data_IF_570691988331
#
_entry.id   IF_570691988331
#
_cell.length_a   1.000
_cell.length_b   1.000
_cell.length_c   1.000
_cell.angle_alpha   90.00
_cell.angle_beta   90.00
_cell.angle_gamma   90.00
#
_symmetry.space_group_name_H-M   'P 1'
#
loop_
_entity.id
_entity.type
_entity.pdbx_description
1 polymer ?
#
# COMPACT_ATOMS: atom_id res chain seq x y z
N UNK A 1 46.12 -1.19 32.63
CA UNK A 1 45.08 -1.14 33.46
C UNK A 1 43.83 -2.65 32.98
N UNK A 2 43.30 -1.90 31.46
CA UNK A 2 41.95 -2.18 31.35
C UNK A 2 42.00 -3.52 30.56
N UNK A 3 43.31 -3.87 29.61
CA UNK A 3 44.13 -5.31 29.74
C UNK A 3 43.93 -6.46 30.42
N UNK A 4 44.19 -6.40 31.75
CA UNK A 4 44.28 -7.61 32.25
C UNK A 4 42.65 -7.74 32.94
N UNK A 5 41.69 -6.86 32.81
CA UNK A 5 40.49 -6.98 33.24
C UNK A 5 39.48 -7.41 32.49
N UNK A 6 40.01 -7.54 31.17
CA UNK A 6 39.54 -8.16 29.89
C UNK A 6 39.83 -9.20 29.83
N UNK A 7 41.27 -9.93 30.44
CA UNK A 7 41.60 -11.06 30.30
C UNK A 7 40.92 -11.80 31.31
N UNK A 8 40.64 -11.14 32.81
CA UNK A 8 40.10 -11.89 33.52
C UNK A 8 38.56 -12.04 33.59
N UNK A 9 37.91 -11.22 32.72
CA UNK A 9 36.44 -11.39 32.00
C UNK A 9 36.24 -12.67 31.43
N UNK A 10 37.30 -12.53 30.18
CA UNK A 10 37.42 -13.60 29.43
C UNK A 10 37.75 -15.14 29.94
N UNK A 11 38.13 -15.01 31.18
CA UNK A 11 39.04 -16.40 31.75
C UNK A 11 37.74 -16.83 32.26
N UNK A 12 36.70 -15.85 33.35
CA UNK A 12 35.52 -15.96 34.05
C UNK A 12 34.59 -16.97 32.77
N UNK A 13 33.68 -16.06 31.80
CA UNK A 13 33.04 -16.37 31.08
C UNK A 13 33.39 -18.15 30.12
N UNK A 14 34.82 -18.27 30.32
CA UNK A 14 35.13 -19.68 29.80
C UNK A 14 35.15 -20.56 30.78
N UNK A 15 34.94 -20.16 31.87
CA UNK A 15 34.75 -21.53 33.57
C UNK A 15 32.79 -21.34 33.29
N UNK A 16 32.32 -20.70 33.00
CA UNK A 16 30.79 -20.89 33.04
C UNK A 16 29.77 -21.07 31.76
N UNK A 17 30.48 -21.76 31.17
CA UNK A 17 30.23 -22.02 29.29
C UNK A 17 28.83 -22.01 29.88
N UNK A 18 27.94 -22.91 30.22
CA UNK A 18 26.09 -22.77 30.28
C UNK A 18 25.55 -21.37 30.78
N UNK A 19 26.24 -21.31 31.84
CA UNK A 19 25.38 -19.57 32.14
C UNK A 19 25.87 -18.08 31.25
N UNK A 20 27.21 -18.32 30.56
CA UNK A 20 27.35 -17.57 29.79
C UNK A 20 26.73 -17.75 28.10
N UNK A 21 26.38 -19.63 28.29
CA UNK A 21 25.74 -19.37 26.51
C UNK A 21 23.83 -18.77 26.52
N UNK A 22 23.69 -19.48 27.98
CA UNK A 22 21.95 -18.77 28.11
C UNK A 22 22.25 -17.48 27.48
N UNK A 23 22.88 -16.83 28.99
CA UNK A 23 22.36 -15.26 29.08
C UNK A 23 22.74 -14.94 27.31
N UNK A 24 24.34 -14.86 26.81
CA UNK A 24 24.25 -14.26 25.29
C UNK A 24 23.15 -15.04 24.35
N UNK A 25 22.67 -16.28 23.92
CA UNK A 25 21.46 -16.89 23.38
C UNK A 25 20.65 -15.43 23.53
N UNK A 26 20.11 -15.49 24.98
CA UNK A 26 19.26 -14.60 25.08
C UNK A 26 18.93 -12.63 24.59
N UNK A 27 20.28 -12.38 24.86
CA UNK A 27 20.50 -11.11 24.32
C UNK A 27 20.86 -11.15 22.93
N UNK A 28 21.21 -12.68 21.74
CA UNK A 28 21.32 -12.09 20.54
C UNK A 28 19.58 -12.24 20.31
N UNK A 29 19.53 -13.17 20.82
CA UNK A 29 17.46 -13.39 20.36
C UNK A 29 17.07 -12.08 20.47
N UNK A 30 16.65 -11.34 21.81
CA UNK A 30 16.26 -10.30 21.81
C UNK A 30 16.90 -9.01 20.84
N UNK A 31 17.89 -9.45 20.25
CA UNK A 31 18.37 -8.25 19.68
C UNK A 31 17.85 -8.30 17.71
N UNK A 32 18.34 -10.06 17.75
CA UNK A 32 17.85 -10.37 16.46
C UNK A 32 15.89 -10.17 16.54
N UNK A 33 15.19 -10.32 17.41
CA UNK A 33 13.53 -9.88 17.55
C UNK A 33 13.72 -8.40 16.88
N UNK A 34 14.46 -7.55 18.12
CA UNK A 34 14.66 -6.05 17.47
C UNK A 34 14.56 -5.52 16.19
N UNK A 35 15.66 -5.89 15.74
CA UNK A 35 16.22 -5.86 14.60
C UNK A 35 15.19 -6.44 13.19
N UNK A 36 14.61 -7.41 13.18
CA UNK A 36 13.41 -7.63 12.50
C UNK A 36 12.15 -7.07 12.61
N UNK A 37 11.89 -6.66 13.81
CA UNK A 37 10.80 -5.74 13.57
C UNK A 37 11.16 -4.12 13.17
N UNK A 38 11.69 -3.74 13.32
CA UNK A 38 12.51 -2.47 13.49
C UNK A 38 13.01 -2.51 11.48
N UNK A 39 12.94 -3.66 10.94
CA UNK A 39 13.26 -3.42 9.51
C UNK A 39 12.00 -3.87 8.83
N UNK A 40 11.08 -4.88 9.32
CA UNK A 40 9.72 -4.57 8.84
C UNK A 40 9.30 -3.10 8.99
N UNK A 41 9.27 -2.55 10.11
CA UNK A 41 8.83 -1.68 10.20
C UNK A 41 9.43 0.00 9.40
N UNK A 42 10.63 0.04 9.16
CA UNK A 42 11.36 0.48 8.06
C UNK A 42 10.81 0.56 6.62
N UNK A 43 10.72 -1.34 6.16
CA UNK A 43 10.29 -1.89 4.85
C UNK A 43 8.95 -0.94 4.80
N UNK A 44 7.70 -1.08 5.97
CA UNK A 44 6.46 -0.62 5.56
C UNK A 44 6.34 0.40 5.49
N UNK A 45 7.03 1.47 6.47
CA UNK A 45 7.24 2.73 6.52
C UNK A 45 7.72 3.59 5.72
N UNK A 46 9.29 3.23 5.38
CA UNK A 46 9.77 3.71 4.35
C UNK A 46 9.35 3.81 2.56
N UNK A 47 9.02 4.96 1.99
CA UNK A 47 8.70 5.12 0.48
C UNK A 47 9.55 4.33 -0.16
N UNK A 48 9.44 2.98 -0.64
CA UNK A 48 10.62 2.51 -1.63
C UNK A 48 9.50 2.24 -2.42
N UNK A 49 9.78 2.14 -3.91
CA UNK A 49 9.16 1.62 -4.84
C UNK A 49 8.12 2.93 -5.36
N UNK A 50 6.74 2.32 -5.81
CA UNK A 50 6.03 3.36 -6.24
C UNK A 50 5.99 4.81 -5.97
N UNK A 51 6.24 5.19 -4.75
CA UNK A 51 5.95 6.49 -3.75
C UNK A 51 7.82 6.98 -3.99
N UNK A 52 8.51 6.29 -4.37
CA UNK A 52 10.00 6.76 -4.21
C UNK A 52 10.75 7.37 -5.18
N UNK A 53 9.63 8.37 -6.20
CA UNK A 53 9.96 9.34 -7.12
C UNK A 53 10.02 10.94 -5.90
N UNK A 54 9.28 10.96 -4.93
CA UNK A 54 9.35 12.26 -4.43
C UNK A 54 9.24 12.39 -3.24
N UNK A 55 9.89 13.12 -2.47
CA UNK A 55 9.92 13.72 -0.75
C UNK A 55 8.77 14.50 -0.55
N UNK A 56 8.17 15.09 -2.24
CA UNK A 56 7.07 16.07 -2.31
C UNK A 56 5.68 15.41 -2.05
N UNK A 57 5.58 14.39 -1.49
CA UNK A 57 4.33 13.80 -1.46
C UNK A 57 2.96 13.67 0.13
N UNK A 58 2.49 14.50 -0.11
CA UNK A 58 1.37 14.66 0.72
C UNK A 58 -0.12 14.05 1.09
N UNK A 59 -0.27 13.42 1.71
CA UNK A 59 -1.39 12.21 1.84
C UNK A 59 -2.54 13.31 2.93
N UNK A 60 -3.78 13.33 2.47
CA UNK A 60 -4.87 13.72 3.42
C UNK A 60 -5.70 12.68 3.56
N UNK A 61 -5.68 11.92 4.89
CA UNK A 61 -6.74 10.97 5.44
C UNK A 61 -7.94 11.57 5.29
N UNK A 62 -7.93 12.51 6.63
CA UNK A 62 -9.39 12.61 7.51
C UNK A 62 -9.06 13.87 7.48
N UNK A 63 -10.41 14.79 7.27
CA UNK A 63 -10.68 15.99 7.83
C UNK A 63 -11.25 16.22 9.35
N UNK A 64 -10.75 17.31 10.01
CA UNK A 64 -11.35 17.65 11.10
C UNK A 64 -12.13 18.76 10.80
N UNK A 65 -13.54 19.05 11.40
CA UNK A 65 -14.29 20.16 11.32
C UNK A 65 -14.58 20.26 12.70
N UNK A 66 -14.03 21.38 13.26
CA UNK A 66 -14.61 22.22 14.83
C UNK A 66 -15.75 22.93 14.50
N UNK A 67 -16.95 22.38 15.61
CA UNK A 67 -17.87 23.28 15.99
C UNK A 67 -17.52 24.87 15.88
N UNK A 68 -18.23 26.12 16.04
CA UNK A 68 -17.55 27.46 16.03
C UNK A 68 -17.88 27.37 17.39
N UNK A 69 -18.90 26.46 18.36
CA UNK A 69 -18.94 26.47 20.21
C UNK A 69 -18.52 25.93 20.44
N UNK A 70 -17.15 25.08 20.20
CA UNK A 70 -16.13 24.12 20.33
C UNK A 70 -17.16 22.72 20.85
N UNK A 71 -18.02 22.75 21.05
CA UNK A 71 -18.81 21.37 21.78
C UNK A 71 -18.79 20.05 20.46
N UNK A 72 -18.13 20.28 19.76
CA UNK A 72 -18.54 19.28 18.53
C UNK A 72 -17.53 19.44 17.70
N UNK A 73 -16.88 17.91 17.32
CA UNK A 73 -15.71 17.67 16.54
C UNK A 73 -16.20 16.61 15.77
N UNK A 74 -15.74 16.48 14.13
CA UNK A 74 -16.60 15.68 13.13
C UNK A 74 -15.44 15.30 12.50
N UNK A 75 -14.66 14.42 12.24
CA UNK A 75 -13.70 13.72 11.85
C UNK A 75 -14.12 13.13 10.75
N UNK A 76 -14.10 13.22 9.63
CA UNK A 76 -14.38 12.61 8.15
C UNK A 76 -13.76 12.12 7.24
N UNK A 77 -13.59 11.09 6.03
CA UNK A 77 -12.98 11.24 5.22
C UNK A 77 -13.46 12.15 4.05
N UNK A 78 -11.95 12.58 3.37
CA UNK A 78 -12.18 13.56 2.73
C UNK A 78 -13.28 13.27 1.29
N UNK A 79 -15.03 13.92 1.03
CA UNK A 79 -15.61 14.08 0.23
C UNK A 79 -14.95 14.07 -1.68
N UNK A 80 -14.66 13.09 -2.26
CA UNK A 80 -14.58 13.58 -3.77
C UNK A 80 -14.69 15.21 -4.51
N UNK A 81 -16.08 15.64 -3.93
CA UNK A 81 -16.31 17.26 -4.57
C UNK A 81 -15.35 18.09 -3.80
N UNK A 82 -14.63 18.07 -2.25
CA UNK A 82 -14.28 18.50 -2.03
C UNK A 82 -12.87 18.91 -2.55
N UNK A 83 -12.45 17.55 -2.88
CA UNK A 83 -10.67 17.34 -3.13
C UNK A 83 -10.85 17.96 -4.92
N UNK A 84 -11.95 18.05 -5.34
CA UNK A 84 -12.07 18.34 -7.07
C UNK A 84 -11.95 20.45 -6.75
N UNK A 85 -12.96 20.75 -5.60
CA UNK A 85 -13.24 22.57 -5.53
C UNK A 85 -12.02 22.59 -5.30
N UNK A 86 -11.51 22.17 -4.30
CA UNK A 86 -10.56 23.00 -3.12
C UNK A 86 -9.28 22.52 -3.08
N UNK A 87 -8.87 21.44 -3.72
CA UNK A 87 -7.39 20.68 -3.31
C UNK A 87 -6.78 20.70 -4.74
N UNK A 88 -7.60 20.45 -5.97
CA UNK A 88 -6.93 20.29 -7.23
C UNK A 88 -6.64 21.53 -7.77
N UNK A 89 -7.13 23.15 -7.32
CA UNK A 89 -7.32 23.98 -7.72
C UNK A 89 -5.97 24.87 -6.91
N UNK A 90 -5.39 24.04 -6.23
CA UNK A 90 -4.37 24.89 -5.08
C UNK A 90 -2.93 25.26 -5.30
N UNK A 91 -2.88 26.40 -5.24
CA UNK A 91 -1.81 26.93 -5.83
C UNK A 91 -0.72 26.68 -5.11
N UNK A 92 0.42 25.94 -6.11
CA UNK A 92 1.75 25.50 -5.76
C UNK A 92 1.86 23.61 -5.61
N UNK A 93 0.50 23.50 -6.00
CA UNK A 93 0.75 21.78 -5.82
C UNK A 93 0.53 21.49 -7.36
N UNK A 94 1.59 20.39 -7.83
CA UNK A 94 1.87 20.20 -8.92
C UNK A 94 0.41 19.12 -9.67
N UNK A 95 0.09 17.99 -9.02
CA UNK A 95 -0.85 16.87 -9.16
C UNK A 95 -1.88 16.98 -7.68
N UNK A 96 -2.88 16.60 -8.11
CA UNK A 96 -3.75 15.89 -6.78
C UNK A 96 -4.89 14.41 -7.39
N UNK A 97 -4.48 13.44 -7.09
CA UNK A 97 -5.44 12.84 -7.18
C UNK A 97 -5.99 12.14 -5.29
N UNK A 98 -7.09 11.47 -5.97
CA UNK A 98 -7.96 11.14 -4.98
C UNK A 98 -7.99 9.42 -5.08
N UNK A 99 -7.63 8.83 -3.65
CA UNK A 99 -7.66 7.59 -3.65
C UNK A 99 -9.01 7.27 -2.10
N UNK A 100 -8.63 5.76 -2.38
CA UNK A 100 -10.34 5.39 -1.47
C UNK A 100 -9.28 4.81 -0.32
N UNK A 101 -9.74 4.20 0.89
CA UNK A 101 -8.55 3.25 1.06
C UNK A 101 -8.79 2.23 0.68
N UNK A 102 -7.93 0.87 1.12
CA UNK A 102 -8.39 0.02 0.33
C UNK A 102 -9.87 -0.75 1.08
N UNK A 103 -10.94 -1.37 0.34
CA UNK A 103 -11.83 -2.09 0.94
C UNK A 103 -11.84 -3.14 0.54
N UNK A 104 -12.50 -4.19 1.23
CA UNK A 104 -12.46 -5.55 1.39
C UNK A 104 -13.51 -5.67 0.15
N UNK A 105 -13.20 -6.78 -0.87
CA UNK A 105 -14.14 -6.87 -2.42
C UNK A 105 -13.92 -8.56 -2.28
N UNK A 106 -15.48 -8.68 -2.77
CA UNK A 106 -15.65 -10.13 -3.14
C UNK A 106 -15.32 -10.21 -4.54
N UNK A 107 -14.82 -11.28 -4.89
CA UNK A 107 -14.45 -11.46 -6.56
C UNK A 107 -15.11 -12.44 -7.00
N UNK A 108 -15.94 -12.96 -7.82
CA UNK A 108 -16.95 -13.92 -7.94
C UNK A 108 -16.48 -14.63 -9.54
N UNK A 109 -15.87 -15.40 -9.31
CA UNK A 109 -14.98 -16.55 -10.69
C UNK A 109 -16.24 -17.77 -10.77
N UNK A 110 -17.32 -17.66 -11.29
CA UNK A 110 -18.30 -18.97 -11.35
C UNK A 110 -18.58 -19.52 -9.93
N UNK A 111 -17.95 -20.71 -9.37
CA UNK A 111 -18.23 -21.15 -8.14
C UNK A 111 -17.06 -20.80 -7.14
N UNK A 112 -16.41 -19.97 -7.60
CA UNK A 112 -15.01 -19.65 -6.53
C UNK A 112 -15.35 -17.84 -6.00
N UNK A 113 -15.09 -18.35 -4.31
CA UNK A 113 -15.27 -16.29 -4.28
C UNK A 113 -14.05 -16.19 -3.81
N UNK A 114 -13.53 -15.13 -4.31
CA UNK A 114 -12.14 -14.48 -3.44
C UNK A 114 -12.06 -13.68 -2.94
N UNK A 115 -11.65 -12.89 -1.87
CA UNK A 115 -11.86 -12.00 -1.05
C UNK A 115 -10.58 -10.85 -1.32
N UNK A 116 -10.39 -9.79 -1.91
CA UNK A 116 -9.39 -8.96 -2.07
C UNK A 116 -9.12 -7.64 -1.60
N UNK A 117 -8.39 -7.10 -1.86
CA UNK A 117 -8.19 -5.38 -1.47
C UNK A 117 -8.76 -4.70 -2.47
N UNK A 118 -9.57 -3.97 -2.84
CA UNK A 118 -10.16 -3.05 -3.57
C UNK A 118 -9.83 -1.72 -2.84
N UNK A 119 -9.25 -0.97 -4.56
CA UNK A 119 -9.23 0.58 -3.98
C UNK A 119 -9.61 1.47 -5.85
N UNK A 120 -10.44 2.26 -5.18
CA UNK A 120 -10.90 3.48 -6.15
C UNK A 120 -9.88 4.93 -6.54
N UNK A 121 -9.39 4.51 -7.88
CA UNK A 121 -8.58 5.85 -7.85
C UNK A 121 -9.06 6.62 -8.79
N UNK A 122 -8.72 7.90 -9.03
CA UNK A 122 -8.23 8.35 -9.89
C UNK A 122 -7.09 8.41 -11.20
N UNK A 123 -7.32 9.22 -12.16
CA UNK A 123 -6.34 8.85 -13.19
C UNK A 123 -5.05 9.63 -12.66
N UNK A 124 -4.92 10.69 -11.88
CA UNK A 124 -4.05 11.63 -11.32
C UNK A 124 -2.87 10.26 -10.76
N UNK A 125 -3.79 9.46 -9.78
CA UNK A 125 -3.09 8.87 -8.80
C UNK A 125 -2.08 7.87 -9.60
N UNK A 126 -2.41 6.95 -10.76
CA UNK A 126 -1.20 6.72 -11.91
C UNK A 126 -0.09 6.98 -12.39
N UNK A 127 0.01 8.59 -12.51
CA UNK A 127 0.68 9.46 -12.70
C UNK A 127 1.77 10.41 -11.39
N UNK A 128 0.98 10.41 -10.10
CA UNK A 128 1.55 10.17 -8.69
C UNK A 128 2.50 9.30 -8.41
N UNK A 129 1.97 8.38 -8.48
CA UNK A 129 2.50 7.21 -8.34
C UNK A 129 3.28 6.02 -9.16
N UNK A 130 4.51 5.88 -9.10
CA UNK A 130 5.43 5.14 -10.26
C UNK A 130 5.43 3.55 -10.25
N UNK A 131 4.07 3.91 -10.58
CA UNK A 131 3.82 1.87 -11.02
C UNK A 131 4.37 1.09 -12.35
N UNK A 132 4.77 0.61 -11.83
CA UNK A 132 5.35 -0.57 -12.98
C UNK A 132 4.47 -1.20 -13.75
N UNK A 133 4.07 -1.21 -15.24
CA UNK A 133 3.30 -1.74 -15.60
C UNK A 133 3.78 -2.99 -16.57
N UNK A 134 2.71 -4.37 -16.22
CA UNK A 134 3.86 -5.60 -16.16
C UNK A 134 2.66 -5.99 -17.45
N UNK A 135 2.01 -5.62 -17.93
CA UNK A 135 0.79 -5.77 -19.34
C UNK A 135 -0.36 -4.84 -19.21
N UNK A 136 -0.99 -4.69 -20.73
CA UNK A 136 -2.03 -4.18 -21.05
C UNK A 136 -1.83 -2.02 -20.96
N UNK A 137 -2.83 -1.95 -20.30
CA UNK A 137 -2.37 0.05 -20.01
C UNK A 137 -3.40 0.45 -18.37
N UNK A 138 -2.14 1.50 -18.17
CA UNK A 138 -2.75 2.21 -16.92
C UNK A 138 -4.53 2.92 -17.12
N UNK A 139 -5.42 3.33 -16.34
CA UNK A 139 -6.55 4.04 -16.55
C UNK A 139 -6.01 5.90 -16.88
N UNK A 140 -7.13 6.61 -17.57
CA UNK A 140 -6.38 7.92 -18.24
C UNK A 140 -8.12 8.49 -17.77
N UNK A 141 -7.56 9.95 -17.73
CA UNK A 141 -9.04 10.67 -17.39
C UNK A 141 -9.93 10.61 -17.99
N UNK A 142 -10.23 10.23 -19.37
CA UNK A 142 -10.83 9.47 -20.22
C UNK A 142 -11.95 8.62 -20.09
N UNK A 143 -11.17 7.77 -19.16
CA UNK A 143 -12.06 6.64 -18.79
C UNK A 143 -12.75 6.53 -17.25
N UNK A 144 -12.19 7.46 -16.61
CA UNK A 144 -12.59 8.56 -15.54
C UNK A 144 -13.84 8.92 -15.76
N UNK A 145 -13.59 9.87 -16.72
CA UNK A 145 -15.40 10.78 -17.48
C UNK A 145 -16.05 10.23 -18.05
N UNK A 146 -15.65 8.95 -18.56
CA UNK A 146 -16.94 8.14 -19.47
C UNK A 146 -17.10 7.06 -18.27
N UNK A 147 -16.54 7.26 -17.23
CA UNK A 147 -17.04 6.06 -16.23
C UNK A 147 -16.92 4.99 -16.48
N UNK A 148 -15.56 4.41 -17.35
CA UNK A 148 -15.66 2.65 -17.58
C UNK A 148 -15.50 1.74 -16.36
N UNK A 149 -15.85 0.92 -16.46
CA UNK A 149 -16.16 -0.06 -15.74
C UNK A 149 -14.57 -1.33 -15.70
N UNK A 150 -13.57 -0.14 -15.65
CA UNK A 150 -12.36 -1.25 -15.85
C UNK A 150 -11.43 -1.54 -14.17
N UNK A 151 -10.52 -2.38 -14.73
CA UNK A 151 -9.85 -2.85 -13.61
C UNK A 151 -8.13 -3.09 -13.55
N UNK A 152 -7.64 -2.46 -12.63
CA UNK A 152 -6.26 -2.94 -12.92
C UNK A 152 -5.81 -3.75 -11.62
N UNK A 153 -5.15 -4.98 -12.08
CA UNK A 153 -4.97 -6.05 -10.95
C UNK A 153 -3.09 -6.06 -10.48
N UNK A 154 -3.24 -6.11 -9.49
CA UNK A 154 -1.44 -6.63 -8.70
C UNK A 154 -0.99 -7.82 -9.69
N UNK A 155 0.62 -8.03 -9.67
CA UNK A 155 0.55 -9.16 -10.49
C UNK A 155 0.58 -10.32 -9.25
N UNK A 156 0.68 -10.49 -8.17
CA UNK A 156 0.10 -11.80 -7.70
C UNK A 156 -1.84 -12.03 -7.51
N UNK A 157 -2.30 -10.91 -7.59
CA UNK A 157 -4.08 -11.15 -7.92
C UNK A 157 -4.17 -11.82 -9.45
N UNK A 158 -3.31 -11.25 -9.94
CA UNK A 158 -3.35 -11.86 -12.05
C UNK A 158 -3.04 -13.06 -11.99
N UNK A 159 -1.91 -13.48 -11.25
CA UNK A 159 -1.78 -14.90 -10.92
C UNK A 159 -2.71 -15.60 -10.39
N UNK A 160 -3.30 -14.85 -9.25
CA UNK A 160 -3.91 -16.08 -8.81
C UNK A 160 -5.34 -16.30 -9.49
N UNK A 161 -5.64 -15.08 -10.16
CA UNK A 161 -7.27 -15.36 -10.91
C UNK A 161 -6.95 -15.78 -12.19
N UNK A 162 -5.89 -15.50 -13.14
CA UNK A 162 -5.65 -15.88 -13.99
C UNK A 162 -4.15 -16.74 -14.95
N UNK A 163 -4.43 -18.08 -14.28
CA UNK A 163 -2.98 -18.78 -14.09
C UNK A 163 -2.50 -18.39 -15.36
N UNK A 164 -0.96 -18.23 -15.79
CA UNK A 164 -0.54 -18.14 -16.82
C UNK A 164 0.35 -16.48 -16.60
N UNK A 165 0.79 -15.95 -17.74
CA UNK A 165 1.76 -14.48 -17.60
C UNK A 165 0.38 -13.46 -17.61
N UNK A 166 1.10 -12.59 -17.30
CA UNK A 166 0.18 -10.92 -16.89
C UNK A 166 -0.51 -10.42 -17.89
N UNK A 167 -0.23 -11.25 -19.12
CA UNK A 167 -1.16 -10.40 -20.43
C UNK A 167 -2.45 -11.24 -20.47
N UNK A 168 -2.28 -12.87 -19.73
CA UNK A 168 -3.44 -13.17 -19.88
C UNK A 168 -5.05 -12.97 -19.18
N UNK A 169 -4.18 -12.18 -18.23
CA UNK A 169 -5.62 -11.58 -17.49
C UNK A 169 -5.87 -9.95 -18.08
N UNK A 170 -5.18 -9.40 -18.86
CA UNK A 170 -5.87 -8.47 -19.99
C UNK A 170 -6.73 -8.67 -20.72
N UNK A 171 -8.08 -7.96 -20.85
CA UNK A 171 -9.09 -8.37 -21.98
C UNK A 171 -9.97 -8.88 -21.27
N UNK A 172 -9.63 -9.95 -19.77
CA UNK A 172 -10.22 -10.69 -18.96
C UNK A 172 -11.86 -9.82 -18.25
N UNK A 173 -12.38 -10.47 -17.59
CA UNK A 173 -13.93 -9.75 -17.32
C UNK A 173 -13.97 -10.26 -15.50
N UNK A 174 -14.16 -9.64 -14.56
CA UNK A 174 -13.86 -9.93 -13.21
C UNK A 174 -15.16 -9.38 -12.58
N UNK A 175 -16.46 -10.42 -11.57
CA UNK A 175 -17.27 -10.00 -10.96
C UNK A 175 -16.94 -9.41 -10.02
N UNK A 176 -16.90 -8.15 -9.61
CA UNK A 176 -16.53 -7.93 -8.11
C UNK A 176 -17.59 -7.36 -7.44
N UNK A 177 -18.39 -7.42 -6.11
CA UNK A 177 -19.02 -7.13 -5.64
C UNK A 177 -20.40 -7.00 -6.51
N UNK A 178 -20.80 -7.60 -7.37
CA UNK A 178 -22.21 -7.57 -8.65
C UNK A 178 -21.51 -6.98 -9.44
N UNK A 179 -20.71 -5.74 -9.85
CA UNK A 179 -19.95 -5.47 -10.73
C UNK A 179 -18.62 -5.71 -11.75
N UNK A 180 -19.28 -6.11 -13.10
CA UNK A 180 -18.54 -6.55 -13.94
C UNK A 180 -17.86 -5.65 -14.62
N UNK A 181 -16.19 -5.86 -13.99
CA UNK A 181 -14.94 -4.92 -14.75
C UNK A 181 -14.63 -5.49 -15.44
N UNK A 182 -13.83 -4.67 -16.70
CA UNK A 182 -12.66 -5.26 -17.60
C UNK A 182 -11.46 -5.08 -17.39
N UNK A 183 -10.41 -5.97 -16.65
CA UNK A 183 -9.34 -5.79 -16.50
C UNK A 183 -8.09 -5.19 -17.50
N UNK A 184 -8.07 -4.11 -17.32
CA UNK A 184 -6.96 -3.49 -18.58
C UNK A 184 -5.77 -3.09 -18.83
N UNK A 185 -5.42 -3.72 -17.48
CA UNK A 185 -3.72 -3.70 -17.12
C UNK A 185 -3.58 -4.47 -15.69
N UNK A 186 -2.24 -4.96 -15.55
CA UNK A 186 -1.20 -5.23 -14.30
C UNK A 186 -0.12 -4.61 -13.94
N UNK A 187 -0.50 -4.87 -12.78
CA UNK A 187 1.24 -3.93 -12.52
C UNK A 187 1.73 -4.86 -10.94
N UNK A 188 3.45 -3.98 -11.27
CA UNK A 188 4.03 -4.51 -10.17
C UNK A 188 2.94 -4.93 -8.90
N UNK A 189 3.55 -5.62 -7.72
CA UNK A 189 2.84 -5.47 -6.59
C UNK A 189 3.89 -4.57 -5.91
N UNK A 190 2.51 -3.45 -5.37
CA UNK A 190 3.02 -2.83 -4.39
C UNK A 190 2.75 -2.51 -3.18
N UNK A 191 3.60 -3.08 -2.05
CA UNK A 191 3.96 -3.31 -0.29
C UNK A 191 3.44 -2.03 0.36
N UNK A 192 2.91 -0.74 -0.58
CA UNK A 192 2.94 0.36 0.45
C UNK A 192 1.68 0.88 0.55
N UNK A 193 1.68 1.35 2.40
CA UNK A 193 0.02 1.66 2.84
C UNK A 193 -0.58 2.10 1.65
N UNK A 194 -0.01 3.33 0.84
CA UNK A 194 -0.43 4.30 0.07
C UNK A 194 -0.50 3.73 -1.55
N UNK A 195 0.17 2.97 -1.81
CA UNK A 195 -0.17 2.19 -2.90
C UNK A 195 -1.21 0.46 -2.90
N UNK A 196 -0.74 0.17 -1.87
CA UNK A 196 -1.20 -1.41 -1.53
C UNK A 196 -2.65 -1.05 -2.18
N UNK A 197 -2.92 -2.13 -3.19
CA UNK A 197 -4.35 -2.90 -3.11
C UNK A 197 -3.82 -4.16 -4.25
N UNK A 198 -4.73 -4.86 -3.91
CA UNK A 198 -5.46 -6.17 -4.87
C UNK A 198 -5.56 -5.83 -6.60
N UNK A 199 -6.78 -4.93 -6.42
CA UNK A 199 -7.41 -4.56 -7.35
C UNK A 199 -7.44 -2.84 -7.26
N UNK A 200 -7.34 -1.84 -8.71
CA UNK A 200 -7.78 -0.53 -8.56
C UNK A 200 -8.68 -0.94 -9.32
N UNK A 201 -9.97 0.35 -9.24
CA UNK A 201 -10.79 0.56 -10.24
C UNK A 201 -10.87 2.17 -10.04
N UNK A 202 -12.07 2.75 -11.24
CA UNK A 202 -11.98 4.58 -11.11
C UNK A 202 -12.85 4.70 -10.26
N UNK A 203 -12.37 5.93 -9.62
CA UNK A 203 -13.51 6.54 -8.49
C UNK A 203 -14.90 6.61 -9.07
N UNK A 204 -14.71 7.35 -10.36
CA UNK A 204 -16.10 7.16 -11.02
C UNK A 204 -17.41 5.98 -10.83
N UNK A 205 -16.53 5.13 -10.69
CA UNK A 205 -17.25 3.66 -10.74
C UNK A 205 -18.48 3.27 -9.12
N UNK A 206 -18.96 4.46 -8.42
CA UNK A 206 -18.91 4.41 -7.09
C UNK A 206 -20.43 5.55 -7.59
#
# INVERSE_FOLDING_TARGET
MLRNYLLTAWKVFMRRKLFTAINLVCIVLTLVVLMVVTSLLETAFRPSGVEGRSERFLQIAMMRMDSPDGNSVSTTPLGYKLIEKHLKPMPGVERVAAATLPTGAAVYQGARVSEIQMRRVDADYWKILDFRLLAGRLPTAADDAAGRMIAILNATTAKRLFPGTPAAAVGQHIDVNGQNLEVVGVVEDAMHVNAFADIWAPISTF
#
